data_IF_892001907880
#
_entry.id   IF_892001907880
#
_cell.length_a   1.000
_cell.length_b   1.000
_cell.length_c   1.000
_cell.angle_alpha   90.00
_cell.angle_beta   90.00
_cell.angle_gamma   90.00
#
_symmetry.space_group_name_H-M   'P 1'
#
loop_
_entity.id
_entity.type
_entity.pdbx_description
1 polymer ?
#
# COMPACT_ATOMS: atom_id res chain seq x y z
N UNK A 1 -88.43 28.78 46.23
CA UNK A 1 -86.92 28.78 45.53
C UNK A 1 -86.86 28.18 44.71
N UNK A 2 -87.15 26.63 44.44
CA UNK A 2 -87.04 25.63 43.39
C UNK A 2 -88.18 26.34 42.33
N UNK A 3 -89.07 27.03 42.55
CA UNK A 3 -90.06 26.97 41.53
C UNK A 3 -89.96 28.49 40.60
N UNK A 4 -88.85 29.27 41.32
CA UNK A 4 -88.24 30.51 40.98
C UNK A 4 -86.87 30.17 39.95
N UNK A 5 -86.06 29.13 40.02
CA UNK A 5 -84.36 28.69 40.18
C UNK A 5 -85.34 28.27 38.37
N UNK A 6 -85.41 26.87 38.78
CA UNK A 6 -85.99 26.06 37.76
C UNK A 6 -86.16 26.53 36.24
N UNK A 7 -87.21 27.46 36.27
CA UNK A 7 -87.67 27.98 34.99
C UNK A 7 -86.01 29.05 34.57
N UNK A 8 -85.87 29.52 35.60
CA UNK A 8 -84.58 30.30 34.95
C UNK A 8 -83.53 29.19 34.17
N UNK A 9 -82.70 28.32 35.27
CA UNK A 9 -81.87 27.59 34.52
C UNK A 9 -82.36 26.97 33.57
N UNK A 10 -83.45 26.45 32.93
CA UNK A 10 -83.81 25.68 32.00
C UNK A 10 -83.85 26.91 30.85
N UNK A 11 -84.15 28.06 30.80
CA UNK A 11 -84.01 29.23 29.83
C UNK A 11 -82.57 29.44 29.28
N UNK A 12 -81.86 29.74 30.17
CA UNK A 12 -79.91 30.12 30.41
C UNK A 12 -79.92 28.81 29.73
N UNK A 13 -79.90 28.05 30.44
CA UNK A 13 -79.44 26.41 29.86
C UNK A 13 -80.05 26.07 28.00
N UNK A 14 -81.37 26.64 27.89
CA UNK A 14 -81.24 26.81 26.17
C UNK A 14 -80.89 27.58 25.50
N UNK A 15 -80.98 28.72 26.40
CA UNK A 15 -80.09 29.98 25.23
C UNK A 15 -78.92 29.68 24.85
N UNK A 16 -77.87 29.83 26.01
CA UNK A 16 -76.49 29.70 25.79
C UNK A 16 -76.69 27.74 24.92
N UNK A 17 -77.32 26.89 25.50
CA UNK A 17 -76.86 25.37 24.88
C UNK A 17 -77.33 25.71 23.10
N UNK A 18 -77.48 26.59 22.94
CA UNK A 18 -78.39 26.48 21.16
C UNK A 18 -77.22 27.45 20.07
N UNK A 19 -76.11 27.57 21.08
CA UNK A 19 -74.87 28.51 20.50
C UNK A 19 -73.94 27.62 19.86
N UNK A 20 -74.01 26.24 20.83
CA UNK A 20 -73.12 25.07 20.48
C UNK A 20 -73.79 23.75 20.06
N UNK A 21 -72.71 23.58 18.99
CA UNK A 21 -72.94 22.16 18.34
C UNK A 21 -72.95 21.02 19.34
N UNK A 22 -74.11 19.49 18.95
CA UNK A 22 -73.68 18.56 19.69
C UNK A 22 -72.47 18.31 20.07
N UNK A 23 -71.45 17.91 19.25
CA UNK A 23 -70.22 17.60 19.16
C UNK A 23 -69.31 18.41 20.40
N UNK A 24 -69.64 19.58 20.25
CA UNK A 24 -69.12 20.37 21.34
C UNK A 24 -68.90 20.45 22.84
N UNK A 25 -70.53 19.45 23.77
CA UNK A 25 -70.98 18.87 24.43
C UNK A 25 -70.08 17.68 24.31
N UNK A 26 -69.75 16.86 23.81
CA UNK A 26 -69.06 15.76 24.20
C UNK A 26 -68.12 16.04 23.98
N UNK A 27 -66.75 17.06 23.62
CA UNK A 27 -65.73 17.48 23.65
C UNK A 27 -65.30 17.93 24.96
N UNK A 28 -64.66 17.79 25.90
CA UNK A 28 -64.22 18.30 27.09
C UNK A 28 -63.46 19.63 27.17
N UNK A 29 -63.04 19.93 26.34
CA UNK A 29 -62.64 21.81 25.95
C UNK A 29 -63.88 22.72 25.79
N UNK A 30 -64.46 22.86 25.09
CA UNK A 30 -65.85 23.20 24.70
C UNK A 30 -67.39 23.23 25.78
N UNK A 31 -67.36 21.61 26.12
CA UNK A 31 -67.85 21.43 27.56
C UNK A 31 -67.61 22.44 28.68
N UNK A 32 -66.58 22.30 28.73
CA UNK A 32 -65.99 23.60 30.12
C UNK A 32 -65.73 25.26 30.03
N UNK A 33 -66.13 25.54 28.47
CA UNK A 33 -66.10 26.55 28.40
C UNK A 33 -68.19 26.77 28.41
N UNK A 34 -68.56 25.91 28.05
CA UNK A 34 -70.32 26.17 28.35
C UNK A 34 -70.66 26.00 29.77
N UNK A 35 -70.26 25.52 30.50
CA UNK A 35 -70.59 25.17 31.95
C UNK A 35 -69.83 26.55 32.88
N UNK A 36 -68.98 27.70 32.03
CA UNK A 36 -68.46 28.73 32.77
C UNK A 36 -69.34 29.73 32.53
N UNK A 37 -70.05 30.01 31.05
CA UNK A 37 -71.02 30.80 30.25
C UNK A 37 -72.59 30.91 31.14
N UNK A 38 -72.58 29.33 31.23
CA UNK A 38 -73.99 29.16 31.95
C UNK A 38 -73.73 29.62 33.28
N UNK A 39 -73.08 29.49 34.24
CA UNK A 39 -72.27 29.86 35.54
C UNK A 39 -72.81 31.32 36.12
N UNK A 40 -71.66 31.79 34.83
CA UNK A 40 -71.46 33.45 34.36
C UNK A 40 -73.31 34.19 34.62
N UNK A 41 -73.89 33.58 33.42
CA UNK A 41 -75.47 33.97 33.00
C UNK A 41 -76.11 33.76 34.36
N UNK A 42 -76.53 32.69 35.53
CA UNK A 42 -76.65 31.64 35.98
C UNK A 42 -76.87 32.87 36.98
N UNK A 43 -75.60 33.12 37.90
CA UNK A 43 -74.70 34.40 38.66
C UNK A 43 -75.75 35.83 38.56
N UNK A 44 -75.17 35.93 37.19
CA UNK A 44 -76.21 37.83 36.45
C UNK A 44 -77.46 37.38 36.53
N UNK A 45 -78.56 36.96 36.33
CA UNK A 45 -79.75 36.76 36.17
C UNK A 45 -80.51 36.38 38.24
N UNK A 46 -79.86 35.35 39.18
CA UNK A 46 -80.37 35.41 40.11
C UNK A 46 -79.84 36.24 41.40
N UNK A 47 -78.50 37.27 41.33
CA UNK A 47 -78.28 37.89 42.01
C UNK A 47 -79.38 38.92 42.25
N UNK A 48 -80.02 39.21 41.07
CA UNK A 48 -81.49 40.07 40.50
C UNK A 48 -82.34 39.65 41.71
N UNK A 49 -82.58 38.98 42.19
CA UNK A 49 -83.44 38.09 43.15
C UNK A 49 -82.74 38.11 44.80
N UNK A 50 -81.72 38.26 45.26
CA UNK A 50 -80.68 38.19 46.08
C UNK A 50 -80.22 36.38 46.34
N UNK A 51 -80.09 35.74 45.09
CA UNK A 51 -79.92 34.87 45.27
C UNK A 51 -78.76 34.29 44.70
N UNK A 52 -77.29 33.96 45.57
CA UNK A 52 -75.84 33.54 44.99
C UNK A 52 -75.96 32.08 44.48
N UNK A 53 -75.40 32.11 43.35
CA UNK A 53 -75.07 30.77 42.55
C UNK A 53 -73.40 30.23 42.82
N UNK A 54 -73.06 29.73 43.24
CA UNK A 54 -71.40 29.30 43.22
C UNK A 54 -70.83 28.97 42.06
N UNK A 55 -71.76 27.50 41.55
CA UNK A 55 -71.39 26.93 40.16
C UNK A 55 -72.47 25.93 40.23
N UNK A 56 -72.49 26.17 38.61
CA UNK A 56 -73.15 25.16 37.71
C UNK A 56 -72.64 24.15 36.92
N UNK A 57 -72.81 22.99 37.37
CA UNK A 57 -71.59 22.09 36.96
C UNK A 57 -73.10 20.87 36.23
N UNK A 58 -72.40 20.28 34.69
CA UNK A 58 -72.77 19.55 34.24
C UNK A 58 -72.96 17.86 34.24
N UNK A 59 -73.35 17.21 35.26
CA UNK A 59 -73.51 15.86 35.89
C UNK A 59 -73.48 15.15 34.39
N UNK A 60 -74.57 14.90 33.84
CA UNK A 60 -74.76 14.07 32.50
C UNK A 60 -74.88 14.90 31.24
N UNK A 61 -74.80 14.14 30.36
CA UNK A 61 -74.94 14.70 29.10
C UNK A 61 -75.96 13.67 27.95
N UNK A 62 -77.45 13.52 27.92
CA UNK A 62 -78.08 12.90 27.74
C UNK A 62 -78.20 13.10 26.12
N UNK A 63 -77.42 12.83 24.60
CA UNK A 63 -78.41 13.51 23.40
C UNK A 63 -79.28 12.38 22.90
N UNK A 64 -80.44 13.45 23.01
CA UNK A 64 -81.65 12.52 22.31
C UNK A 64 -81.89 13.56 21.37
N UNK A 65 -81.96 12.31 20.10
CA UNK A 65 -82.57 12.32 19.27
C UNK A 65 -83.70 13.41 19.03
N UNK A 66 -84.21 13.89 17.89
CA UNK A 66 -85.14 14.88 17.48
C UNK A 66 -86.03 13.13 17.49
N UNK A 67 -87.31 13.41 17.52
CA UNK A 67 -88.31 12.28 17.65
C UNK A 67 -88.24 12.34 16.05
N UNK A 68 -87.78 11.13 15.89
CA UNK A 68 -88.45 10.27 14.25
C UNK A 68 -89.56 10.21 14.91
N UNK A 69 -90.83 10.84 13.45
CA UNK A 69 -91.98 10.84 13.73
C UNK A 69 -92.42 9.19 13.40
N UNK A 70 -93.40 9.02 14.46
CA UNK A 70 -94.12 7.78 14.72
C UNK A 70 -93.67 6.38 13.77
N UNK A 71 -92.78 5.42 13.38
CA UNK A 71 -92.78 4.79 12.55
C UNK A 71 -90.83 4.13 12.24
N UNK A 72 -90.65 3.73 13.43
CA UNK A 72 -89.28 2.30 13.10
C UNK A 72 -88.51 2.98 13.95
N UNK A 73 -87.91 1.87 14.96
CA UNK A 73 -86.71 2.16 15.77
C UNK A 73 -85.78 3.05 16.08
N UNK A 74 -86.56 3.42 17.44
CA UNK A 74 -85.90 4.48 18.64
C UNK A 74 -84.51 4.24 18.82
N UNK A 75 -83.69 3.96 18.20
CA UNK A 75 -82.44 3.55 18.79
C UNK A 75 -81.09 4.21 17.92
N UNK A 76 -81.32 4.33 15.97
CA UNK A 76 -80.29 4.55 15.18
C UNK A 76 -79.55 5.80 15.70
N UNK A 77 -80.10 6.77 15.45
CA UNK A 77 -79.63 8.16 15.52
C UNK A 77 -78.62 8.86 16.43
N UNK A 78 -78.94 8.37 17.51
CA UNK A 78 -77.70 8.59 18.54
C UNK A 78 -76.98 7.91 18.51
N UNK A 79 -76.83 6.32 18.05
CA UNK A 79 -75.77 5.34 17.96
C UNK A 79 -74.79 5.31 16.50
N UNK A 80 -75.41 6.14 15.78
CA UNK A 80 -74.76 6.71 14.40
C UNK A 80 -74.08 7.86 14.68
N UNK A 81 -74.10 8.62 15.54
CA UNK A 81 -73.08 9.95 15.81
C UNK A 81 -72.30 9.49 16.30
N UNK A 82 -72.61 8.74 17.82
CA UNK A 82 -71.29 8.30 18.06
C UNK A 82 -70.16 6.99 17.78
N UNK A 83 -70.87 6.51 16.80
CA UNK A 83 -70.17 5.86 15.89
C UNK A 83 -69.57 6.29 14.84
N UNK A 84 -70.03 7.54 14.63
CA UNK A 84 -69.16 8.11 13.67
C UNK A 84 -68.04 9.13 14.26
N UNK A 85 -68.12 9.65 15.36
CA UNK A 85 -67.42 10.04 16.33
C UNK A 85 -65.96 9.26 16.34
N UNK A 86 -66.31 8.20 16.33
CA UNK A 86 -65.36 6.65 17.16
C UNK A 86 -64.53 6.34 15.71
N UNK A 87 -65.34 6.31 14.52
CA UNK A 87 -64.84 5.80 13.40
C UNK A 87 -63.71 7.17 12.86
N UNK A 88 -63.84 8.18 13.20
CA UNK A 88 -63.44 9.52 13.11
C UNK A 88 -61.57 9.13 13.31
N UNK A 89 -62.04 9.34 14.52
CA UNK A 89 -61.06 9.23 15.40
C UNK A 89 -59.91 8.13 15.32
N UNK A 90 -60.75 6.80 14.66
CA UNK A 90 -59.84 5.62 14.61
C UNK A 90 -59.16 5.64 12.82
N UNK A 91 -59.87 6.40 12.09
CA UNK A 91 -59.69 6.87 10.79
C UNK A 91 -57.86 8.24 10.69
N UNK A 92 -58.34 8.75 11.73
CA UNK A 92 -57.45 9.38 12.12
C UNK A 92 -55.79 9.22 12.54
N UNK A 93 -56.36 8.33 14.10
CA UNK A 93 -55.00 6.98 14.22
C UNK A 93 -54.26 6.40 13.26
N UNK A 94 -55.74 5.67 12.46
CA UNK A 94 -54.59 4.53 11.39
C UNK A 94 -54.12 5.30 10.43
N UNK A 95 -54.65 6.89 10.26
CA UNK A 95 -53.48 7.61 8.97
C UNK A 95 -52.38 7.63 9.53
N UNK A 96 -52.35 8.41 11.45
CA UNK A 96 -51.18 8.84 11.21
C UNK A 96 -49.86 7.46 11.81
N UNK A 97 -50.51 6.55 11.96
CA UNK A 97 -50.00 5.09 12.19
C UNK A 97 -48.98 4.68 10.62
N UNK A 98 -49.90 4.55 9.42
CA UNK A 98 -49.60 4.67 8.18
C UNK A 98 -48.41 6.01 7.91
N UNK A 99 -48.76 6.78 8.44
CA UNK A 99 -47.43 7.59 8.11
C UNK A 99 -46.39 7.44 8.40
N UNK A 100 -46.28 7.43 10.15
CA UNK A 100 -44.94 6.59 10.76
C UNK A 100 -44.89 5.88 10.65
N UNK A 101 -45.17 4.20 9.59
CA UNK A 101 -45.03 3.36 9.38
C UNK A 101 -43.84 3.49 7.82
N UNK A 102 -44.66 4.52 7.32
CA UNK A 102 -44.10 4.77 6.05
C UNK A 102 -42.85 5.73 6.28
N UNK A 103 -42.42 6.40 6.90
CA UNK A 103 -41.46 6.91 7.21
C UNK A 103 -40.17 6.38 7.97
N UNK A 104 -40.69 5.82 8.76
CA UNK A 104 -40.11 4.68 9.32
C UNK A 104 -39.45 3.32 8.42
N UNK A 105 -40.38 3.24 7.14
CA UNK A 105 -39.69 2.39 6.09
C UNK A 105 -38.96 3.37 4.78
N UNK A 106 -39.31 4.60 4.80
CA UNK A 106 -37.87 5.09 4.16
C UNK A 106 -37.16 4.93 4.27
N UNK A 107 -36.72 5.87 5.98
CA UNK A 107 -35.33 6.04 6.83
C UNK A 107 -34.76 4.76 6.56
N UNK A 108 -35.64 3.56 6.95
CA UNK A 108 -34.83 1.90 7.33
C UNK A 108 -34.38 1.66 5.57
N UNK A 109 -34.93 1.88 4.47
CA UNK A 109 -34.37 2.34 3.41
C UNK A 109 -33.21 2.66 2.69
N UNK A 110 -33.35 3.76 3.19
CA UNK A 110 -32.44 4.95 3.60
C UNK A 110 -30.66 4.63 4.08
N UNK A 111 -31.10 4.54 5.11
CA UNK A 111 -29.97 3.11 6.08
C UNK A 111 -29.68 2.07 5.39
N UNK A 112 -30.68 1.01 5.02
CA UNK A 112 -29.64 0.35 4.11
C UNK A 112 -29.15 0.79 2.90
N UNK A 113 -29.21 1.16 1.96
CA UNK A 113 -28.92 1.89 0.86
C UNK A 113 -27.64 2.74 1.14
N UNK A 114 -27.47 3.41 2.37
CA UNK A 114 -26.02 3.74 2.98
C UNK A 114 -25.15 2.42 3.05
N UNK A 115 -25.46 1.57 4.14
CA UNK A 115 -24.36 0.63 4.51
C UNK A 115 -24.08 -0.06 3.02
N UNK A 116 -24.91 -0.24 2.10
CA UNK A 116 -24.30 -1.12 1.04
C UNK A 116 -23.24 0.05 0.44
N UNK A 117 -23.68 0.90 -0.02
CA UNK A 117 -22.86 1.81 -0.34
C UNK A 117 -21.69 1.78 -0.31
N UNK A 118 -21.81 1.83 1.75
CA UNK A 118 -20.25 2.15 2.26
C UNK A 118 -19.54 0.72 2.36
N UNK A 119 -19.95 -0.29 2.00
CA UNK A 119 -19.69 -1.82 1.63
C UNK A 119 -19.40 -1.94 0.59
N UNK A 120 -19.83 -1.37 -0.62
CA UNK A 120 -18.95 -1.14 -1.72
C UNK A 120 -17.69 -0.43 -1.94
N UNK A 121 -18.11 0.92 -0.96
CA UNK A 121 -16.79 1.57 -1.01
C UNK A 121 -15.31 0.94 -0.24
N UNK A 122 -15.53 0.25 0.81
CA UNK A 122 -15.16 -0.47 1.71
C UNK A 122 -13.99 -1.36 0.81
N UNK A 123 -15.14 -2.31 -0.05
CA UNK A 123 -14.11 -3.57 -0.92
C UNK A 123 -13.57 -2.87 -1.99
N UNK A 124 -14.23 -1.89 -2.71
CA UNK A 124 -13.37 -1.15 -3.60
C UNK A 124 -11.68 -0.45 -2.56
N UNK A 125 -11.69 0.05 -1.80
CA UNK A 125 -11.00 0.62 -1.08
C UNK A 125 -9.82 -0.26 -0.55
N UNK A 126 -9.96 -1.38 0.11
CA UNK A 126 -9.23 -2.96 0.08
C UNK A 126 -8.91 -3.43 -1.66
N UNK A 127 -9.19 -2.96 -2.16
CA UNK A 127 -8.68 -3.68 -3.78
C UNK A 127 -7.67 -2.48 -3.88
N UNK A 128 -7.88 -1.56 -3.92
CA UNK A 128 -7.11 -0.65 -4.69
C UNK A 128 -5.54 -0.37 -3.28
N UNK A 129 -5.88 -0.62 -2.25
CA UNK A 129 -5.13 -0.66 -1.01
C UNK A 129 -4.01 -1.83 -1.45
N UNK A 130 -4.49 -3.03 -1.85
CA UNK A 130 -3.93 -3.94 -2.24
C UNK A 130 -3.08 -4.06 -3.54
N UNK A 131 -3.29 -2.94 -4.42
CA UNK A 131 -2.64 -2.67 -5.53
C UNK A 131 -1.37 -1.79 -5.32
N UNK A 132 -1.94 -1.10 -4.65
CA UNK A 132 -0.73 0.09 -3.93
C UNK A 132 -0.08 -0.75 -3.44
N UNK A 133 -0.20 -1.32 -2.77
CA UNK A 133 0.68 -1.70 -1.48
C UNK A 133 1.84 -2.87 -2.54
N UNK A 134 1.16 -3.69 -3.17
CA UNK A 134 2.24 -4.33 -4.61
C UNK A 134 3.10 -3.53 -5.07
N UNK A 135 2.46 -1.75 -5.84
CA UNK A 135 2.98 -1.83 -6.71
C UNK A 135 4.16 -0.57 -6.07
N UNK A 136 3.78 -0.26 -4.95
CA UNK A 136 4.84 0.41 -3.97
C UNK A 136 6.04 -0.66 -3.45
N UNK A 137 5.79 -1.89 -3.45
CA UNK A 137 6.84 -3.08 -3.03
C UNK A 137 7.55 -3.40 -4.53
N UNK A 138 6.99 -3.86 -5.72
CA UNK A 138 7.73 -3.93 -7.04
C UNK A 138 8.51 -2.55 -7.14
N UNK A 139 8.20 -0.99 -6.90
CA UNK A 139 8.80 -0.38 -7.25
C UNK A 139 10.21 0.01 -6.30
N UNK A 140 9.86 -0.33 -5.07
CA UNK A 140 10.69 -0.66 -3.90
C UNK A 140 12.11 -1.75 -4.30
N UNK A 141 11.77 -2.51 -4.66
CA UNK A 141 12.49 -3.83 -5.35
C UNK A 141 13.08 -3.32 -6.55
N UNK A 142 12.68 -2.48 -7.42
CA UNK A 142 13.51 -2.20 -8.74
C UNK A 142 14.39 -1.32 -8.34
N UNK A 143 13.91 -0.24 -7.28
CA UNK A 143 14.75 0.87 -7.46
C UNK A 143 15.81 0.07 -6.22
N UNK A 144 15.78 -0.66 -5.47
CA UNK A 144 16.92 -1.46 -4.96
C UNK A 144 17.70 -1.71 -5.94
N UNK A 145 17.06 -2.60 -6.37
CA UNK A 145 18.68 -3.28 -7.80
C UNK A 145 18.85 -2.05 -8.76
N UNK A 146 18.20 -1.11 -8.97
CA UNK A 146 18.68 -0.10 -10.05
C UNK A 146 20.09 0.55 -9.01
N UNK A 147 20.14 1.37 -7.98
CA UNK A 147 21.05 0.97 -6.91
C UNK A 147 22.12 0.16 -6.75
N UNK A 148 21.76 -0.71 -6.72
CA UNK A 148 22.74 -1.99 -6.21
C UNK A 148 23.67 -2.09 -8.26
N UNK A 149 23.01 -1.99 -9.08
CA UNK A 149 23.73 -2.34 -10.41
C UNK A 149 24.18 -1.06 -10.23
N UNK A 150 24.19 0.29 -9.71
CA UNK A 150 24.75 1.44 -10.37
C UNK A 150 25.97 1.27 -9.24
N UNK A 151 26.11 1.18 -7.98
CA UNK A 151 27.09 0.62 -6.84
C UNK A 151 27.86 -0.29 -7.70
N UNK A 152 27.55 -1.16 -7.99
CA UNK A 152 28.25 -2.69 -8.69
C UNK A 152 29.26 -1.96 -9.90
N UNK A 153 28.49 -0.85 -11.02
CA UNK A 153 29.00 -0.50 -12.25
C UNK A 153 30.30 0.60 -11.25
N UNK A 154 29.91 1.72 -10.40
CA UNK A 154 30.87 2.18 -9.93
C UNK A 154 32.22 1.61 -9.20
N UNK A 155 32.05 0.72 -8.77
CA UNK A 155 32.97 -0.25 -7.87
C UNK A 155 33.40 -0.66 -9.13
N UNK A 156 33.36 -1.58 -9.64
CA UNK A 156 33.91 -1.85 -11.30
C UNK A 156 35.09 -0.95 -11.96
N UNK A 157 34.19 0.19 -12.19
CA UNK A 157 34.81 1.56 -12.48
C UNK A 157 36.53 1.99 -11.84
N UNK A 158 36.15 1.69 -10.23
CA UNK A 158 36.99 1.95 -9.28
C UNK A 158 38.25 1.07 -9.93
N UNK A 159 37.70 -0.11 -9.21
CA UNK A 159 38.69 -1.39 -9.61
C UNK A 159 39.84 -0.50 -11.22
N UNK A 160 38.83 -0.78 -12.50
CA UNK A 160 39.62 -0.58 -13.79
C UNK A 160 40.55 0.61 -13.37
N UNK A 161 39.97 1.50 -12.63
CA UNK A 161 41.24 2.94 -12.58
C UNK A 161 42.38 2.09 -11.62
N UNK A 162 42.13 1.65 -10.12
CA UNK A 162 43.25 1.18 -9.62
C UNK A 162 43.92 -0.18 -9.95
N UNK A 163 43.19 -0.80 -11.40
CA UNK A 163 44.28 -1.40 -11.92
C UNK A 163 45.34 -1.48 -12.97
N UNK A 164 44.75 0.07 -13.65
CA UNK A 164 45.65 1.28 -14.33
C UNK A 164 46.69 1.64 -13.64
N UNK A 165 46.12 2.24 -12.75
CA UNK A 165 46.81 2.90 -12.04
C UNK A 165 48.43 2.05 -11.51
N UNK A 166 47.78 1.12 -11.25
CA UNK A 166 48.97 -0.24 -10.40
C UNK A 166 49.98 -0.81 -11.44
N UNK A 167 49.39 -0.77 -12.94
CA UNK A 167 50.04 -1.34 -14.08
C UNK A 167 50.83 -0.22 -14.56
N UNK A 168 50.55 1.34 -13.95
CA UNK A 168 51.50 2.14 -14.27
C UNK A 168 53.03 2.28 -13.29
N UNK A 169 52.61 2.15 -12.22
CA UNK A 169 53.29 2.15 -10.71
C UNK A 169 54.70 1.27 -11.46
N UNK A 170 53.65 -0.41 -11.30
CA UNK A 170 54.86 -1.37 -12.24
C UNK A 170 56.13 -1.14 -12.96
N UNK A 171 55.32 -0.53 -14.06
CA UNK A 171 55.80 0.30 -15.25
C UNK A 171 57.27 0.69 -14.84
N UNK A 172 56.91 2.31 -14.16
CA UNK A 172 57.63 3.27 -13.52
C UNK A 172 58.61 2.81 -12.75
N UNK A 173 58.40 1.80 -11.56
CA UNK A 173 58.97 1.20 -10.80
C UNK A 173 60.29 0.26 -11.62
N UNK A 174 59.57 -0.62 -12.61
CA UNK A 174 60.38 -1.57 -12.99
C UNK A 174 61.54 -0.73 -14.39
N UNK A 175 61.13 0.54 -14.66
CA UNK A 175 62.21 1.17 -15.76
C UNK A 175 63.07 1.79 -14.64
N UNK A 176 62.70 3.02 -13.72
CA UNK A 176 63.31 2.69 -12.40
C UNK A 176 64.81 1.96 -11.87
N UNK A 177 64.25 0.87 -11.38
CA UNK A 177 65.24 -0.27 -11.30
C UNK A 177 66.26 -1.21 -12.54
N UNK A 178 65.46 -0.86 -13.60
CA UNK A 178 66.41 -0.97 -15.21
C UNK A 178 67.45 0.07 -15.58
N UNK A 179 66.78 1.22 -15.07
CA UNK A 179 67.97 2.26 -15.21
C UNK A 179 69.07 2.64 -13.82
N UNK A 180 68.46 2.60 -12.76
CA UNK A 180 69.82 2.00 -12.11
C UNK A 180 70.50 1.13 -11.94
N UNK A 181 70.09 -0.14 -12.04
CA UNK A 181 71.01 -0.94 -12.89
C UNK A 181 71.88 -0.88 -13.87
N UNK A 182 71.12 -0.24 -14.61
CA UNK A 182 72.09 0.28 -15.87
C UNK A 182 73.30 0.99 -15.73
N UNK A 183 72.69 2.04 -14.87
CA UNK A 183 74.17 3.16 -14.50
C UNK A 183 75.14 2.46 -13.78
N UNK A 184 74.76 1.39 -13.09
CA UNK A 184 75.96 0.88 -11.53
C UNK A 184 76.71 0.19 -12.51
N UNK A 185 75.77 -0.79 -13.86
CA UNK A 185 76.73 -1.53 -14.70
C UNK A 185 77.85 -0.80 -15.34
N UNK A 186 77.11 0.80 -16.11
CA UNK A 186 77.78 1.86 -16.80
C UNK A 186 79.54 2.01 -15.98
N UNK A 187 78.71 2.60 -14.85
CA UNK A 187 80.27 3.19 -13.58
C UNK A 187 81.00 2.08 -13.81
N UNK A 188 80.33 0.70 -13.38
CA UNK A 188 81.67 -0.29 -13.00
C UNK A 188 82.20 -0.16 -14.30
N UNK A 189 81.73 -0.63 -15.82
CA UNK A 189 82.14 -0.54 -17.06
C UNK A 189 83.41 0.47 -17.01
N UNK A 190 82.92 1.85 -17.02
CA UNK A 190 83.42 2.64 -16.77
C UNK A 190 84.99 2.91 -15.80
N UNK A 191 85.23 2.47 -14.86
CA UNK A 191 86.14 2.20 -13.66
C UNK A 191 86.72 0.39 -14.29
N UNK A 192 86.59 0.07 -14.96
CA UNK A 192 86.93 -0.93 -15.34
C UNK A 192 87.92 -0.62 -16.52
N UNK A 193 87.68 0.36 -17.15
CA UNK A 193 88.04 0.82 -18.14
C UNK A 193 89.25 2.01 -17.75
N UNK A 194 88.70 2.21 -16.86
CA UNK A 194 90.03 3.50 -16.17
C UNK A 194 91.07 2.72 -15.74
N UNK A 195 91.10 1.20 -15.31
CA UNK A 195 91.69 0.51 -14.41
C UNK A 195 92.49 -0.23 -15.89
N UNK A 196 91.91 -0.41 -16.64
CA UNK A 196 92.85 -0.74 -17.38
C UNK A 196 93.64 0.02 -18.46
N UNK A 197 93.13 1.41 -18.97
CA UNK A 197 94.14 2.56 -19.08
C UNK A 197 95.14 2.55 -18.09
N UNK A 198 95.01 2.56 -16.87
CA UNK A 198 96.09 2.98 -16.16
C UNK A 198 97.25 1.81 -15.85
N UNK A 199 96.88 0.63 -16.58
CA UNK A 199 97.62 -0.55 -16.40
C UNK A 199 98.31 -0.77 -17.98
N UNK A 200 98.30 0.33 -18.91
CA UNK A 200 98.47 0.93 -20.35
C UNK A 200 98.43 -0.32 -21.39
N UNK A 201 97.66 -1.44 -21.10
CA UNK A 201 97.08 -2.43 -22.06
C UNK A 201 96.17 -3.72 -21.49
N UNK A 202 95.17 -3.50 -22.25
CA UNK A 202 94.32 -5.14 -21.49
C UNK A 202 94.65 -6.52 -20.87
N UNK A 203 95.98 -6.36 -21.71
CA UNK A 203 96.67 -8.26 -21.40
C UNK A 203 97.65 -8.05 -20.27
N UNK A 204 98.09 -6.69 -19.99
CA UNK A 204 98.90 -6.45 -18.40
C UNK A 204 97.62 -6.85 -17.59
N UNK A 205 96.54 -5.66 -17.80
CA UNK A 205 95.47 -5.79 -16.47
C UNK A 205 95.12 -7.16 -16.37
N UNK A 206 94.57 -7.97 -17.49
CA UNK A 206 94.37 -9.10 -16.99
C UNK A 206 95.26 -10.54 -16.53
N UNK A 207 96.43 -9.92 -17.02
CA UNK A 207 98.04 -11.00 -16.32
C UNK A 207 97.69 -10.52 -14.93
N UNK A 208 97.56 -9.38 -14.28
CA UNK A 208 97.30 -8.86 -13.15
C UNK A 208 96.36 -9.77 -12.33
N UNK A 209 95.12 -9.50 -12.97
CA UNK A 209 94.32 -10.04 -12.02
C UNK A 209 94.62 -11.71 -11.96
N UNK A 210 94.81 -12.15 -13.32
CA UNK A 210 95.02 -14.16 -12.93
C UNK A 210 95.53 -14.28 -11.83
N UNK A 211 97.15 -13.27 -12.06
CA UNK A 211 98.04 -13.66 -10.77
C UNK A 211 97.28 -12.94 -9.03
N UNK A 212 96.25 -12.37 -9.19
CA UNK A 212 95.59 -11.82 -7.98
C UNK A 212 94.73 -13.03 -7.49
N UNK A 213 94.29 -13.48 -8.22
CA UNK A 213 93.02 -14.28 -8.42
C UNK A 213 93.51 -16.06 -8.31
N UNK A 214 94.85 -16.05 -8.57
CA UNK A 214 95.66 -17.61 -8.79
C UNK A 214 96.12 -18.23 -7.58
N UNK A 215 94.85 -18.77 -7.35
CA UNK A 215 94.51 -19.86 -6.27
C UNK A 215 94.72 -21.29 -6.44
N UNK A 216 95.90 -22.35 -7.51
CA UNK A 216 94.94 -23.47 -8.00
C UNK A 216 95.45 -24.53 -7.02
N UNK A 217 94.27 -25.15 -6.32
CA UNK A 217 94.42 -26.68 -5.95
C UNK A 217 95.42 -27.98 -6.51
N UNK A 218 95.60 -27.65 -7.89
CA UNK A 218 96.74 -28.94 -8.81
C UNK A 218 96.09 -27.98 -9.93
N UNK A 219 97.65 -27.79 -10.67
CA UNK A 219 97.56 -27.63 -12.07
C UNK A 219 98.09 -28.79 -12.85
N UNK A 220 97.27 -29.06 -14.09
CA UNK A 220 97.91 -30.23 -15.08
C UNK A 220 98.06 -29.30 -16.34
N UNK A 221 99.24 -29.72 -16.46
CA UNK A 221 99.71 -29.41 -17.86
C UNK A 221 99.39 -30.42 -19.20
N UNK A 222 98.75 -30.23 -20.28
CA UNK A 222 98.35 -30.76 -20.96
C UNK A 222 99.20 -30.45 -22.39
N UNK A 223 100.04 -31.93 -23.21
CA UNK A 223 100.91 -31.37 -24.40
C UNK A 223 100.35 -32.29 -25.37
N UNK A 224 99.95 -31.24 -26.40
CA UNK A 224 99.43 -31.67 -27.60
C UNK A 224 100.08 -31.69 -28.65
N UNK A 225 100.65 -32.83 -29.20
CA UNK A 225 101.71 -32.61 -30.17
C UNK A 225 100.52 -33.39 -31.69
N UNK A 226 101.15 -32.88 -32.59
CA UNK A 226 100.14 -33.44 -34.00
C UNK A 226 99.99 -35.03 -34.11
N UNK A 227 98.43 -35.36 -33.99
CA UNK A 227 97.73 -36.36 -33.95
C UNK A 227 96.94 -36.68 -32.93
N UNK A 228 95.44 -36.12 -32.71
CA UNK A 228 94.85 -36.63 -31.61
C UNK A 228 93.29 -36.25 -32.44
N UNK A 229 92.56 -37.59 -32.34
CA UNK A 229 90.98 -37.89 -32.14
C UNK A 229 90.18 -37.05 -32.80
N UNK A 230 90.47 -35.86 -33.32
CA UNK A 230 89.15 -35.39 -34.25
C UNK A 230 89.08 -35.45 -35.61
N UNK A 231 90.29 -36.21 -35.94
CA UNK A 231 89.95 -35.97 -37.95
C UNK A 231 89.95 -37.47 -37.81
N UNK A 232 89.01 -38.09 -38.03
CA UNK A 232 88.40 -39.06 -38.04
C UNK A 232 86.48 -39.13 -38.31
N UNK A 233 85.67 -38.03 -37.86
CA UNK A 233 84.64 -37.52 -37.69
C UNK A 233 84.19 -38.19 -38.93
N UNK A 234 84.54 -38.11 -40.16
CA UNK A 234 83.93 -38.24 -41.42
C UNK A 234 84.08 -39.16 -41.91
N UNK A 235 84.28 -40.38 -41.40
CA UNK A 235 83.39 -41.93 -41.54
C UNK A 235 82.05 -42.21 -41.09
N UNK A 236 82.18 -41.33 -40.00
CA UNK A 236 80.88 -42.05 -39.12
C UNK A 236 79.76 -41.53 -40.16
N UNK A 237 79.88 -40.20 -40.60
CA UNK A 237 78.25 -39.82 -41.57
C UNK A 237 77.72 -40.58 -42.27
N UNK A 238 78.95 -40.94 -42.82
CA UNK A 238 78.81 -42.02 -44.54
C UNK A 238 77.81 -43.16 -43.84
N UNK A 239 78.23 -43.87 -42.73
CA UNK A 239 77.59 -45.52 -42.08
C UNK A 239 76.28 -44.85 -41.68
N UNK A 240 75.61 -43.77 -41.50
CA UNK A 240 74.33 -43.71 -41.02
C UNK A 240 73.18 -43.44 -42.02
N UNK A 241 73.61 -42.60 -43.08
CA UNK A 241 72.66 -42.21 -44.06
C UNK A 241 72.40 -43.53 -45.14
N UNK A 242 73.34 -44.96 -44.92
CA UNK A 242 72.98 -46.02 -45.85
C UNK A 242 71.30 -46.68 -45.45
N UNK A 243 71.36 -46.62 -43.66
CA UNK A 243 70.44 -47.28 -43.04
C UNK A 243 69.10 -46.44 -43.19
N UNK A 244 68.91 -45.71 -43.73
CA UNK A 244 67.89 -44.02 -43.63
C UNK A 244 66.84 -44.31 -44.68
N UNK A 245 67.36 -45.02 -46.06
CA UNK A 245 67.16 -45.32 -46.96
C UNK A 245 65.95 -46.64 -47.49
N UNK A 246 66.21 -47.49 -46.78
CA UNK A 246 65.53 -49.06 -46.99
C UNK A 246 64.35 -49.05 -45.98
N UNK A 247 63.44 -47.66 -45.46
CA UNK A 247 62.11 -47.46 -44.78
C UNK A 247 61.14 -47.29 -45.67
N UNK A 248 61.51 -46.65 -46.76
CA UNK A 248 60.36 -45.91 -47.45
C UNK A 248 59.70 -46.55 -48.82
N UNK A 249 59.08 -47.78 -48.48
CA UNK A 249 57.95 -47.95 -49.54
C UNK A 249 56.81 -49.43 -49.08
N UNK A 250 55.62 -49.16 -49.11
CA UNK A 250 54.76 -50.09 -49.35
C UNK A 250 53.15 -49.49 -48.58
N UNK A 251 52.31 -49.32 -49.77
CA UNK A 251 50.99 -48.59 -49.25
C UNK A 251 50.12 -49.64 -47.88
N UNK A 252 49.08 -48.86 -48.05
CA UNK A 252 47.89 -49.19 -47.46
C UNK A 252 46.50 -49.50 -48.21
N UNK A 253 45.46 -50.27 -47.53
CA UNK A 253 44.43 -49.77 -47.61
C UNK A 253 43.38 -49.76 -46.28
N UNK A 254 42.56 -48.68 -45.94
CA UNK A 254 41.59 -48.65 -44.95
C UNK A 254 39.75 -49.33 -45.33
N UNK A 255 38.91 -49.12 -45.23
CA UNK A 255 38.28 -48.39 -43.88
C UNK A 255 37.43 -49.19 -42.95
N UNK A 256 36.79 -48.49 -41.80
CA UNK A 256 35.59 -48.36 -41.26
C UNK A 256 35.83 -48.50 -39.45
N UNK A 257 34.21 -47.93 -38.98
CA UNK A 257 33.23 -46.94 -38.79
C UNK A 257 33.36 -47.04 -37.38
N UNK A 258 32.80 -45.39 -36.94
CA UNK A 258 31.92 -44.73 -35.95
C UNK A 258 32.17 -45.18 -34.76
N UNK A 259 31.99 -43.49 -33.77
CA UNK A 259 30.87 -43.56 -32.48
C UNK A 259 31.29 -42.70 -31.30
N UNK A 260 31.05 -41.62 -31.68
CA UNK A 260 30.86 -40.60 -30.23
C UNK A 260 29.70 -41.24 -29.34
N UNK A 261 29.64 -40.98 -28.21
CA UNK A 261 29.72 -39.35 -27.67
C UNK A 261 31.22 -39.06 -27.44
#
# INVERSE_FOLDING_TARGET
LEKVINPQLRSICRNIGSTYAARDFIQGEKREQFQRDMTAELQRVCAAKNVEVLLALVRDIEVHAPMAEAGGGKTSVTEDLKRTIQQSYIAIESQLTKEKQREAATKKAELEEVKKRVDIARETIRAETRILVANIKAEGDKRAAEIAAEAGLEVATIQQQVASLDAQRRQILGQAAADVERMKRDADAQGYRMLVSAFGSPQAYNLYTFTEDFNPKSIRLIFAGQGTFWTDLSRFEDAGAAQLLQGADRPAPAPGVSGNP
#
